data_IF_460130986538
#
_entry.id   IF_460130986538
#
_cell.length_a   1.000
_cell.length_b   1.000
_cell.length_c   1.000
_cell.angle_alpha   90.00
_cell.angle_beta   90.00
_cell.angle_gamma   90.00
#
_symmetry.space_group_name_H-M   'P 1'
#
loop_
_entity.id
_entity.type
_entity.pdbx_description
1 polymer ?
#
# COMPACT_ATOMS: atom_id res chain seq x y z
N UNK A 1 16.57 10.57 -5.65
CA UNK A 1 16.33 10.63 -4.16
C UNK A 1 15.18 9.53 -3.97
N UNK A 2 15.48 8.18 -3.45
CA UNK A 2 14.64 7.32 -3.21
C UNK A 2 13.70 7.64 -1.94
N UNK A 3 11.87 7.98 -3.00
CA UNK A 3 10.86 8.02 -2.09
C UNK A 3 10.41 7.39 -0.85
N UNK A 4 10.47 8.04 0.61
CA UNK A 4 9.82 7.23 1.79
C UNK A 4 8.59 8.21 2.22
N UNK A 5 8.03 6.90 2.65
CA UNK A 5 7.02 8.17 2.89
C UNK A 5 5.82 7.13 3.95
N UNK A 6 5.21 7.63 5.01
CA UNK A 6 4.08 7.00 6.01
C UNK A 6 3.12 6.73 5.80
N UNK A 7 1.93 6.00 5.89
CA UNK A 7 0.39 6.38 6.00
C UNK A 7 -0.05 5.35 7.20
N UNK A 8 -0.88 6.19 7.38
CA UNK A 8 -1.87 5.49 8.71
C UNK A 8 -2.84 4.72 8.53
N UNK A 9 -3.54 3.75 9.40
CA UNK A 9 -4.50 3.44 8.74
C UNK A 9 -6.14 4.11 8.23
N UNK A 10 -6.25 3.47 6.84
CA UNK A 10 -7.16 3.96 6.10
C UNK A 10 -6.45 5.21 5.25
N UNK A 11 -5.28 5.52 5.56
CA UNK A 11 -4.84 6.66 4.37
C UNK A 11 -4.39 6.20 3.27
N UNK A 12 -4.63 6.70 2.06
CA UNK A 12 -4.13 6.03 0.61
C UNK A 12 -3.33 7.43 0.00
N UNK A 13 -2.74 7.08 -0.22
CA UNK A 13 -1.79 7.17 -1.48
C UNK A 13 -1.71 6.42 -2.95
N UNK A 14 -1.95 7.44 -3.99
CA UNK A 14 -1.61 7.25 -5.39
C UNK A 14 -0.57 6.56 -6.20
N UNK A 15 -0.61 5.40 -6.82
CA UNK A 15 0.54 4.79 -7.28
C UNK A 15 0.85 4.66 -8.46
N UNK A 16 -0.35 5.28 -9.12
CA UNK A 16 -0.59 5.50 -10.31
C UNK A 16 -1.59 6.27 -11.06
N UNK A 17 -1.63 6.93 -11.88
CA UNK A 17 -2.89 7.55 -12.98
C UNK A 17 -2.65 7.63 -14.16
N UNK A 18 -3.39 7.29 -14.75
CA UNK A 18 -3.34 6.60 -16.33
C UNK A 18 -3.76 7.98 -16.81
N UNK A 19 -3.31 8.32 -18.02
CA UNK A 19 -4.09 9.56 -18.70
C UNK A 19 -5.76 9.42 -19.16
N UNK A 20 -6.41 7.62 -19.17
CA UNK A 20 -7.42 7.35 -19.50
C UNK A 20 -8.00 7.24 -17.68
N UNK A 21 -8.07 7.99 -16.98
CA UNK A 21 -8.70 7.89 -15.86
C UNK A 21 -8.53 6.77 -15.10
N UNK A 22 -7.43 5.56 -15.24
CA UNK A 22 -7.43 4.81 -14.48
C UNK A 22 -6.72 5.03 -12.94
N UNK A 23 -7.08 5.25 -11.72
CA UNK A 23 -6.38 5.01 -10.55
C UNK A 23 -6.65 3.83 -10.29
N UNK A 24 -4.64 4.09 -9.49
CA UNK A 24 -4.42 2.86 -8.79
C UNK A 24 -4.07 3.42 -7.38
N UNK A 25 -4.83 3.61 -6.07
CA UNK A 25 -4.25 3.74 -4.76
C UNK A 25 -3.93 2.56 -4.25
N UNK A 26 -2.41 2.64 -2.84
CA UNK A 26 -2.55 1.78 -2.23
C UNK A 26 -3.48 2.55 -0.77
N UNK A 27 -3.46 1.50 0.19
CA UNK A 27 -3.73 1.84 1.72
C UNK A 27 -3.77 1.06 2.26
N UNK A 28 -3.29 1.63 3.45
CA UNK A 28 -2.95 0.64 4.85
C UNK A 28 -4.25 0.28 5.56
N UNK A 29 -4.22 -0.86 5.86
CA UNK A 29 -5.50 -1.67 6.24
C UNK A 29 -5.26 -1.52 7.61
N UNK A 30 -4.06 -1.64 8.55
CA UNK A 30 -3.48 -1.95 9.62
C UNK A 30 -2.94 -3.64 10.03
N UNK A 31 -2.77 -4.22 11.02
CA UNK A 31 -2.99 -5.04 11.58
C UNK A 31 -4.22 -6.20 11.88
N UNK A 32 -4.19 -7.45 11.02
CA UNK A 32 -5.29 -8.19 10.82
C UNK A 32 -4.61 -9.50 12.17
N UNK A 33 -3.91 -9.40 12.74
CA UNK A 33 -3.43 -10.00 13.59
C UNK A 33 -1.63 -9.24 14.09
N UNK A 34 -1.39 -9.98 15.35
CA UNK A 34 -0.21 -9.42 15.94
C UNK A 34 1.41 -9.57 14.99
N UNK A 35 0.90 -10.50 13.99
CA UNK A 35 2.02 -11.01 13.02
C UNK A 35 2.08 -10.77 11.80
N UNK A 36 0.77 -10.23 11.75
CA UNK A 36 0.33 -10.00 9.96
C UNK A 36 -0.25 -8.33 9.75
N UNK A 37 0.10 -7.74 8.85
CA UNK A 37 -0.32 -6.45 8.34
C UNK A 37 -0.95 -6.46 7.14
N UNK A 38 -2.14 -5.68 6.63
CA UNK A 38 -2.77 -5.90 5.52
C UNK A 38 -2.66 -4.41 4.71
N UNK A 39 -2.47 -4.47 3.37
CA UNK A 39 -2.28 -3.43 2.27
C UNK A 39 -3.97 -3.59 1.43
N UNK A 40 -4.42 -2.61 1.19
CA UNK A 40 -5.59 -2.17 0.05
C UNK A 40 -4.78 -2.07 -1.07
N UNK A 41 -5.20 -2.34 -1.99
CA UNK A 41 -4.52 -1.87 -3.35
C UNK A 41 -5.94 -2.04 -3.94
N UNK A 42 -6.46 -0.20 -4.21
CA UNK A 42 -8.00 0.28 -4.50
C UNK A 42 -7.59 0.66 -6.38
N UNK A 43 -8.65 -0.09 -6.69
CA UNK A 43 -8.54 0.05 -8.67
C UNK A 43 -9.72 0.65 -9.11
N UNK A 44 -10.03 2.75 -9.27
CA UNK A 44 -10.88 2.97 -10.14
C UNK A 44 -10.89 3.44 -11.51
N UNK A 45 -12.16 3.34 -12.07
CA UNK A 45 -12.05 3.98 -13.65
C UNK A 45 -13.47 4.46 -13.53
N UNK A 46 -14.00 5.80 -13.43
CA UNK A 46 -15.24 6.83 -13.33
C UNK A 46 -15.88 6.53 -12.17
N UNK A 47 -16.26 5.71 -12.11
CA UNK A 47 -17.68 5.47 -10.72
C UNK A 47 -17.53 3.87 -10.63
N UNK A 48 -16.82 3.67 -11.37
CA UNK A 48 -16.54 1.76 -10.90
C UNK A 48 -15.18 1.50 -9.97
N UNK A 49 -15.32 1.03 -8.58
CA UNK A 49 -14.24 0.44 -7.68
C UNK A 49 -14.40 -0.82 -7.52
N UNK A 50 -12.82 -1.39 -7.48
CA UNK A 50 -12.26 -2.76 -6.78
C UNK A 50 -11.42 -2.66 -6.25
N UNK A 51 -10.82 -3.04 -4.98
CA UNK A 51 -9.80 -3.37 -3.82
C UNK A 51 -9.78 -4.45 -3.78
N UNK A 52 -8.30 -4.79 -3.82
CA UNK A 52 -8.20 -6.46 -3.29
C UNK A 52 -6.97 -5.91 -1.65
N UNK A 53 -7.61 -6.73 -0.73
CA UNK A 53 -6.67 -6.85 0.39
C UNK A 53 -5.48 -7.57 0.53
N UNK A 54 -4.36 -7.15 0.33
CA UNK A 54 -3.06 -8.21 0.77
C UNK A 54 -2.68 -8.36 2.01
N UNK A 55 -2.41 -9.22 1.92
CA UNK A 55 -1.47 -9.75 3.85
C UNK A 55 -0.57 -10.18 3.58
N UNK A 56 0.77 -9.46 4.69
CA UNK A 56 1.63 -9.96 4.26
C UNK A 56 2.29 -10.24 6.27
N UNK A 57 3.00 -10.70 6.55
CA UNK A 57 3.91 -11.22 7.64
C UNK A 57 4.46 -9.78 8.17
N UNK A 58 4.34 -9.20 9.25
CA UNK A 58 4.92 -8.59 10.05
C UNK A 58 6.07 -8.42 9.71
N UNK A 59 6.97 -9.61 9.55
CA UNK A 59 8.78 -9.34 9.22
C UNK A 59 8.94 -9.15 8.18
N UNK A 60 8.14 -9.06 7.38
CA UNK A 60 8.46 -8.78 6.28
C UNK A 60 9.38 -7.58 5.42
N UNK A 61 10.72 -7.81 5.12
CA UNK A 61 11.19 -6.49 4.72
C UNK A 61 11.04 -5.59 3.54
N UNK A 62 10.18 -6.51 2.51
CA UNK A 62 9.37 -6.29 1.32
C UNK A 62 7.91 -6.11 1.11
N UNK A 63 7.41 -5.33 0.39
CA UNK A 63 6.24 -5.93 0.14
C UNK A 63 6.32 -5.44 -1.94
N UNK A 64 4.94 -6.35 -2.41
CA UNK A 64 5.31 -5.79 -3.82
C UNK A 64 3.79 -5.10 -4.03
N UNK A 65 3.26 -3.80 -4.91
CA UNK A 65 1.65 -3.75 -4.94
C UNK A 65 2.29 -3.18 -6.27
N UNK A 66 1.16 -3.45 -6.64
CA UNK A 66 0.29 -3.15 -8.33
C UNK A 66 1.98 -2.81 -9.60
N UNK A 67 2.90 -4.19 -9.13
CA UNK A 67 4.44 -4.92 -9.81
C UNK A 67 5.85 -3.68 -8.83
N UNK A 68 5.14 -2.47 -8.04
CA UNK A 68 6.41 -1.87 -7.70
C UNK A 68 7.01 -2.32 -6.70
N UNK A 69 8.31 -2.95 -6.24
CA UNK A 69 8.47 -3.26 -4.72
C UNK A 69 8.57 -2.00 -3.57
N UNK A 70 8.23 -1.93 -2.54
CA UNK A 70 8.33 -0.77 -1.85
C UNK A 70 9.29 -1.42 -0.56
N UNK A 71 10.28 -1.60 -0.02
CA UNK A 71 10.82 -1.94 1.06
C UNK A 71 9.96 -1.40 2.69
N UNK A 72 9.60 -2.53 3.36
CA UNK A 72 9.13 -1.76 4.76
C UNK A 72 10.28 -1.19 5.67
N UNK A 73 9.83 -0.25 6.04
CA UNK A 73 11.13 0.38 6.80
C UNK A 73 10.35 0.45 8.37
N UNK A 74 9.02 0.79 8.65
CA UNK A 74 8.38 0.49 9.65
C UNK A 74 7.10 -0.25 9.76
N UNK A 75 6.15 -0.75 10.66
CA UNK A 75 4.94 -0.98 10.43
C UNK A 75 4.33 -1.82 11.66
N UNK A 76 3.19 -1.33 12.43
CA UNK A 76 2.76 -1.19 13.56
C UNK A 76 1.35 -1.26 13.66
N UNK A 77 0.33 -1.31 14.46
CA UNK A 77 -1.33 -1.46 14.29
C UNK A 77 -1.96 -0.33 13.46
N UNK A 78 -1.33 1.24 13.74
CA UNK A 78 -1.72 2.32 13.20
C UNK A 78 -1.11 2.86 12.51
N UNK A 79 0.12 2.77 11.72
CA UNK A 79 1.16 2.92 10.55
C UNK A 79 1.69 1.91 9.78
N UNK A 80 2.05 2.00 8.56
CA UNK A 80 3.04 1.44 8.19
C UNK A 80 4.06 2.93 7.40
N UNK A 81 5.26 2.23 7.55
CA UNK A 81 6.38 3.66 6.54
C UNK A 81 7.34 2.70 5.71
N UNK A 82 7.19 3.23 4.16
CA UNK A 82 7.38 2.34 2.79
C UNK A 82 8.31 3.33 2.58
N UNK A 83 9.80 2.80 1.54
CA UNK A 83 10.19 3.04 0.85
C UNK A 83 10.33 2.96 -0.70
N UNK A 84 10.03 3.07 -1.57
CA UNK A 84 10.10 2.94 -2.85
C UNK A 84 11.44 1.97 -3.14
N UNK A 85 11.76 0.96 -3.57
CA UNK A 85 12.66 0.47 -4.60
C UNK A 85 12.72 1.11 -5.85
N UNK A 86 14.45 1.40 -6.07
CA UNK A 86 14.64 2.24 -7.45
C UNK A 86 14.88 1.08 -7.92
#
# INVERSE_FOLDING_TARGET
>A
MTETFTLGIGERRNISKSFLGNIIDMMYCGMSSENTFSMGLLFSKGYQGHALNLYYPRKSSSIVLNKQKYYVVDVNSEYITLQLSN
#
